data_IF_138859558790
#
_entry.id   IF_138859558790
#
_cell.length_a   1.000
_cell.length_b   1.000
_cell.length_c   1.000
_cell.angle_alpha   90.00
_cell.angle_beta   90.00
_cell.angle_gamma   90.00
#
_symmetry.space_group_name_H-M   'P 1'
#
loop_
_entity.id
_entity.type
_entity.pdbx_description
1 polymer ?
#
# COMPACT_ATOMS: atom_id res chain seq x y z
N UNK A 1 -30.80 6.89 -13.05
CA UNK A 1 -30.29 5.20 -12.48
C UNK A 1 -28.95 5.04 -11.67
N UNK A 2 -29.11 4.33 -10.80
CA UNK A 2 -27.93 3.94 -9.84
C UNK A 2 -27.20 3.69 -10.83
N UNK A 3 -25.43 3.69 -10.51
CA UNK A 3 -24.75 3.11 -10.97
C UNK A 3 -24.16 1.74 -10.48
N UNK A 4 -24.37 0.56 -11.08
CA UNK A 4 -24.18 -0.46 -10.39
C UNK A 4 -22.29 -0.44 -10.05
N UNK A 5 -21.32 0.50 -10.41
CA UNK A 5 -20.18 0.72 -10.31
C UNK A 5 -19.33 -0.57 -10.79
N UNK A 6 -18.13 -1.16 -9.93
CA UNK A 6 -17.29 -2.14 -10.70
C UNK A 6 -18.08 -3.80 -9.82
N UNK A 7 -19.48 -3.55 -9.73
CA UNK A 7 -19.56 -4.91 -9.10
C UNK A 7 -19.71 -6.15 -9.91
N UNK A 8 -19.34 -7.28 -9.74
CA UNK A 8 -19.09 -8.24 -10.37
C UNK A 8 -18.12 -7.97 -11.68
N UNK A 9 -16.83 -7.29 -11.29
CA UNK A 9 -16.07 -6.71 -12.68
C UNK A 9 -14.92 -7.25 -12.23
N UNK A 10 -14.82 -7.40 -11.28
CA UNK A 10 -12.78 -7.88 -10.39
C UNK A 10 -13.12 -8.99 -9.88
N UNK A 11 -12.15 -9.64 -9.76
CA UNK A 11 -11.70 -10.98 -8.93
C UNK A 11 -10.12 -10.72 -8.13
N UNK A 12 -10.14 -11.01 -6.83
CA UNK A 12 -9.10 -10.83 -6.37
C UNK A 12 -8.57 -12.73 -6.11
N UNK A 13 -7.87 -12.54 -7.13
CA UNK A 13 -6.81 -14.08 -7.42
C UNK A 13 -5.86 -14.74 -6.23
N UNK A 14 -5.48 -13.79 -5.38
CA UNK A 14 -4.08 -14.15 -4.80
C UNK A 14 -3.92 -13.06 -3.69
N UNK A 15 -3.82 -12.89 -2.53
CA UNK A 15 -2.91 -12.38 -1.43
C UNK A 15 -1.79 -12.86 -1.24
N UNK A 16 -1.25 -11.59 -0.76
CA UNK A 16 0.66 -12.63 -0.06
C UNK A 16 0.45 -11.70 1.48
N UNK A 17 1.14 -11.69 2.81
CA UNK A 17 2.01 -10.79 3.46
C UNK A 17 2.78 -11.45 4.22
N UNK A 18 3.39 -10.73 4.19
CA UNK A 18 4.64 -10.70 5.88
C UNK A 18 4.11 -10.57 7.17
N UNK A 19 4.18 -11.31 8.39
CA UNK A 19 4.24 -10.70 9.29
C UNK A 19 4.45 -9.21 9.89
N UNK A 20 3.19 -8.75 10.51
CA UNK A 20 3.64 -8.01 11.42
C UNK A 20 4.18 -7.82 12.43
N UNK A 21 5.33 -7.42 12.42
CA UNK A 21 6.30 -6.65 13.38
C UNK A 21 7.53 -6.02 12.87
N UNK A 22 8.71 -5.84 14.54
CA UNK A 22 9.74 -5.43 14.04
C UNK A 22 10.80 -6.34 13.14
N UNK A 23 10.83 -6.26 11.79
CA UNK A 23 12.08 -6.42 11.23
C UNK A 23 13.42 -6.03 11.08
N UNK A 24 13.91 -6.34 11.67
CA UNK A 24 15.73 -6.15 12.06
C UNK A 24 16.71 -6.72 10.89
N UNK A 25 16.30 -7.33 10.35
CA UNK A 25 17.06 -8.13 9.13
C UNK A 25 16.24 -7.83 8.05
N UNK A 26 15.51 -6.79 7.79
CA UNK A 26 14.86 -7.21 5.96
C UNK A 26 14.57 -5.39 6.23
N UNK A 27 15.33 -5.27 5.03
CA UNK A 27 14.85 -3.53 4.21
C UNK A 27 13.53 -3.65 3.73
N UNK A 28 12.91 -2.50 3.42
CA UNK A 28 11.54 -2.37 2.76
C UNK A 28 11.62 -2.80 1.55
N UNK A 29 12.49 -3.04 0.98
CA UNK A 29 12.82 -3.75 -0.51
C UNK A 29 12.87 -5.43 -0.69
N UNK A 30 12.87 -5.79 0.35
CA UNK A 30 12.84 -7.18 0.92
C UNK A 30 11.50 -7.48 1.63
N UNK A 31 10.83 -6.49 1.98
CA UNK A 31 9.61 -6.72 2.92
C UNK A 31 8.43 -6.99 0.97
N UNK A 32 8.82 -5.80 0.30
CA UNK A 32 7.93 -6.15 -0.99
C UNK A 32 8.50 -7.00 -1.71
N UNK A 33 9.70 -7.70 -1.97
CA UNK A 33 9.96 -9.02 -2.53
C UNK A 33 9.01 -10.09 -2.15
N UNK A 34 9.52 -10.37 -0.50
CA UNK A 34 8.66 -11.37 0.33
C UNK A 34 6.95 -11.24 -0.52
N UNK A 35 6.10 -10.36 -0.04
CA UNK A 35 5.00 -10.40 -0.14
C UNK A 35 4.46 -10.25 -1.69
N UNK A 36 5.20 -9.68 -2.50
CA UNK A 36 4.90 -9.90 -3.87
C UNK A 36 5.18 -11.38 -4.39
N UNK A 37 6.26 -11.83 -4.41
CA UNK A 37 6.72 -13.39 -4.30
C UNK A 37 6.10 -14.62 -4.27
N UNK A 38 5.51 -14.35 -2.96
CA UNK A 38 4.31 -15.40 -2.14
C UNK A 38 2.91 -14.83 -2.85
N UNK A 39 2.48 -13.94 -3.37
CA UNK A 39 1.33 -14.04 -4.06
C UNK A 39 1.59 -14.22 -4.94
N UNK A 40 2.69 -14.13 -6.06
CA UNK A 40 2.33 -14.60 -7.90
C UNK A 40 2.90 -16.34 -7.39
N UNK A 41 3.29 -16.49 -6.20
CA UNK A 41 3.63 -18.07 -6.73
C UNK A 41 2.38 -18.79 -6.23
N UNK A 42 1.27 -18.35 -5.73
CA UNK A 42 0.53 -18.90 -4.84
C UNK A 42 -0.80 -19.16 -5.96
N UNK A 43 -0.08 -18.40 -7.37
CA UNK A 43 -1.52 -18.95 -8.26
C UNK A 43 -0.42 -19.28 -9.35
N UNK A 44 1.11 -19.51 -9.42
CA UNK A 44 1.69 -19.92 -10.60
C UNK A 44 2.15 -18.82 -11.51
N UNK A 45 1.83 -17.51 -10.97
CA UNK A 45 2.29 -16.24 -11.89
C UNK A 45 3.69 -15.85 -11.67
N UNK A 46 4.16 -14.99 -12.28
CA UNK A 46 5.14 -14.68 -12.58
C UNK A 46 5.28 -12.61 -12.60
N UNK A 47 6.39 -12.10 -12.47
CA UNK A 47 6.06 -10.37 -12.68
C UNK A 47 5.55 -10.11 -14.29
N UNK A 48 5.57 -10.91 -15.32
CA UNK A 48 5.14 -10.77 -16.91
C UNK A 48 3.65 -10.83 -17.01
N UNK A 49 3.70 -11.61 -15.70
CA UNK A 49 1.79 -11.91 -16.10
C UNK A 49 0.97 -11.13 -15.36
N UNK A 50 1.31 -10.13 -14.80
CA UNK A 50 1.37 -8.78 -14.49
C UNK A 50 1.17 -6.88 -15.39
N UNK A 51 0.05 -6.73 -15.87
CA UNK A 51 0.43 -5.60 -16.65
C UNK A 51 0.46 -4.44 -15.95
N UNK A 52 -0.37 -4.48 -14.84
CA UNK A 52 -0.10 -2.59 -14.12
C UNK A 52 0.23 -2.70 -12.64
N UNK A 53 1.48 -2.26 -11.48
CA UNK A 53 1.44 -2.25 -9.91
C UNK A 53 1.06 -0.91 -9.83
N UNK A 54 0.58 -0.82 -8.56
CA UNK A 54 0.14 -0.05 -7.80
C UNK A 54 0.76 -0.08 -6.52
N UNK A 55 1.98 0.43 -5.57
CA UNK A 55 2.54 0.46 -4.57
C UNK A 55 2.17 1.44 -3.35
N UNK A 56 1.06 1.20 -2.69
CA UNK A 56 1.09 1.78 -1.35
C UNK A 56 2.66 2.20 -0.14
N UNK A 57 2.39 3.30 -0.31
CA UNK A 57 3.25 3.66 1.26
C UNK A 57 3.55 5.04 1.70
N UNK A 58 2.91 5.52 2.63
CA UNK A 58 3.76 6.73 2.73
C UNK A 58 4.63 7.34 2.95
N UNK A 59 5.93 6.95 3.73
CA UNK A 59 7.18 6.76 3.99
C UNK A 59 8.20 6.30 3.47
N UNK A 60 8.26 4.53 3.12
CA UNK A 60 9.29 4.08 3.15
C UNK A 60 9.38 4.12 0.88
N UNK A 61 9.05 5.22 0.55
CA UNK A 61 9.53 5.29 -1.02
C UNK A 61 8.29 6.71 -1.37
N UNK A 62 9.25 6.86 -2.57
CA UNK A 62 8.58 8.43 -2.97
C UNK A 62 8.00 8.55 -4.55
N UNK A 63 7.99 7.01 -5.45
CA UNK A 63 7.91 6.73 -6.20
C UNK A 63 7.12 5.37 -6.53
N UNK A 64 7.08 4.64 -7.93
CA UNK A 64 7.34 3.45 -8.23
C UNK A 64 8.26 3.02 -8.33
N UNK A 65 9.33 3.50 -8.46
CA UNK A 65 10.68 3.14 -8.29
C UNK A 65 10.89 1.88 -7.25
N UNK A 66 9.90 2.52 -6.18
CA UNK A 66 9.93 2.03 -4.79
C UNK A 66 9.85 0.23 -4.90
N UNK A 67 9.04 0.07 -5.92
CA UNK A 67 8.47 -1.28 -6.52
C UNK A 67 9.50 -1.87 -7.47
N UNK A 68 9.56 -1.21 -8.61
CA UNK A 68 10.09 -1.16 -9.50
C UNK A 68 11.54 -2.10 -9.62
N UNK A 69 11.95 -1.05 -9.30
CA UNK A 69 13.79 -1.21 -8.60
C UNK A 69 13.91 -2.83 -8.44
N UNK A 70 13.73 -2.89 -7.04
CA UNK A 70 13.46 -4.06 -6.08
C UNK A 70 13.20 -5.41 -7.13
N UNK A 71 11.84 -5.35 -7.55
CA UNK A 71 11.53 -6.33 -8.75
C UNK A 71 11.81 -6.78 -9.47
N UNK A 72 12.41 -5.67 -10.36
CA UNK A 72 13.08 -5.35 -11.76
C UNK A 72 11.72 -5.69 -12.72
N UNK A 73 11.13 -4.87 -12.49
CA UNK A 73 9.91 -4.79 -13.73
C UNK A 73 10.39 -3.64 -14.84
N UNK A 74 10.69 -3.86 -15.43
CA UNK A 74 11.30 -3.70 -16.98
C UNK A 74 9.98 -3.50 -17.80
N UNK A 75 9.46 -2.05 -18.01
CA UNK A 75 8.45 -1.66 -19.25
C UNK A 75 7.13 -2.17 -18.43
N UNK A 76 7.27 -2.12 -17.17
CA UNK A 76 5.82 -2.02 -16.55
C UNK A 76 5.05 -0.87 -15.84
N UNK A 77 4.08 -0.27 -16.01
CA UNK A 77 3.60 0.64 -15.43
C UNK A 77 3.78 0.81 -13.86
N UNK A 78 4.35 1.33 -12.55
CA UNK A 78 3.78 1.34 -11.44
C UNK A 78 3.56 2.66 -11.04
N UNK A 79 2.62 2.77 -10.49
CA UNK A 79 1.80 3.88 -9.32
C UNK A 79 1.88 4.11 -8.46
N UNK A 80 2.75 4.73 -7.56
CA UNK A 80 2.80 5.41 -6.27
C UNK A 80 1.90 5.89 -5.89
N UNK A 81 0.98 5.22 -4.45
CA UNK A 81 -0.23 5.82 -3.83
C UNK A 81 -0.01 6.29 -2.83
N UNK A 82 -0.48 7.32 -1.64
CA UNK A 82 -0.85 7.48 -0.76
C UNK A 82 -1.94 8.33 -0.39
N UNK A 83 -2.44 7.49 0.38
CA UNK A 83 -3.61 8.31 1.84
C UNK A 83 -3.77 8.01 3.28
N UNK A 84 -2.30 8.16 3.81
CA UNK A 84 -2.08 7.79 4.98
C UNK A 84 -2.38 6.67 5.45
N UNK A 85 -3.35 6.75 6.69
CA UNK A 85 -3.28 4.79 7.43
C UNK A 85 -4.69 3.93 5.83
N UNK A 86 -5.06 5.14 5.05
CA UNK A 86 -6.14 4.00 4.23
C UNK A 86 -5.24 4.02 2.63
N UNK A 87 -3.85 4.19 2.66
CA UNK A 87 -2.84 4.35 1.78
C UNK A 87 -2.90 2.67 0.76
N UNK A 88 -3.24 1.51 2.07
CA UNK A 88 -3.24 0.30 0.94
C UNK A 88 -4.45 -0.54 0.31
N UNK A 89 -5.50 0.40 0.75
CA UNK A 89 -7.22 0.66 0.39
C UNK A 89 -7.26 1.27 -0.72
N UNK A 90 -6.48 2.63 -0.77
CA UNK A 90 -6.31 3.15 -2.11
C UNK A 90 -5.79 2.44 -3.35
N UNK A 91 -4.47 1.95 -2.50
CA UNK A 91 -4.01 0.86 -3.63
C UNK A 91 -4.27 0.18 -4.86
N UNK A 92 -5.28 -0.95 -3.39
CA UNK A 92 -6.24 -1.73 -4.15
C UNK A 92 -7.47 -0.94 -5.44
N UNK A 93 -8.18 -0.38 -4.41
CA UNK A 93 -8.85 0.86 -5.50
C UNK A 93 -8.91 0.90 -6.94
N UNK A 94 -7.47 1.36 -6.90
CA UNK A 94 -7.14 1.79 -8.07
C UNK A 94 -6.82 0.74 -9.03
N UNK A 95 -6.21 -0.34 -8.24
CA UNK A 95 -5.45 -1.57 -9.28
C UNK A 95 -7.14 -2.07 -9.58
N UNK A 96 -8.50 -2.27 -8.69
CA UNK A 96 -9.62 -2.83 -9.05
C UNK A 96 -10.38 -1.39 -10.25
N UNK A 97 -10.22 -0.57 -10.11
CA UNK A 97 -10.66 0.53 -11.23
C UNK A 97 -10.11 0.28 -12.59
N UNK A 98 -8.93 -0.17 -12.25
CA UNK A 98 -8.10 -0.05 -13.92
C UNK A 98 -8.12 -1.10 -14.19
N UNK A 99 -8.72 -2.13 -13.86
CA UNK A 99 -9.29 -3.78 -14.28
C UNK A 99 -10.61 -3.33 -15.03
N UNK A 100 -11.77 -3.05 -14.39
CA UNK A 100 -12.64 -2.73 -14.29
C UNK A 100 -13.02 -1.62 -15.46
N UNK A 101 -12.10 -0.70 -15.77
CA UNK A 101 -12.12 -0.12 -17.31
C UNK A 101 -11.67 -0.80 -18.47
N UNK A 102 -11.59 -2.04 -18.02
CA UNK A 102 -10.89 -2.55 -19.11
C UNK A 102 -9.17 -1.80 -19.72
N UNK A 103 -8.96 -1.66 -19.15
CA UNK A 103 -7.51 -0.70 -18.85
C UNK A 103 -6.20 -1.65 -18.90
N UNK A 104 -6.02 -2.38 -18.01
CA UNK A 104 -5.44 -4.10 -17.88
C UNK A 104 -6.34 -5.30 -17.72
N UNK A 105 -5.74 -6.55 -17.58
CA UNK A 105 -6.37 -7.49 -17.80
C UNK A 105 -5.90 -7.75 -16.06
N UNK A 106 -4.55 -7.59 -15.48
CA UNK A 106 -4.26 -8.11 -14.66
C UNK A 106 -3.57 -7.06 -14.06
N UNK A 107 -3.76 -6.93 -12.96
CA UNK A 107 -3.26 -5.81 -11.87
C UNK A 107 -2.59 -6.10 -10.12
N UNK A 108 -1.41 -5.53 -10.19
CA UNK A 108 -1.48 -5.73 -8.70
C UNK A 108 -1.34 -4.57 -7.69
N UNK A 109 -1.95 -4.81 -6.87
CA UNK A 109 -1.69 -4.10 -5.46
C UNK A 109 -0.49 -4.23 -4.11
N UNK A 110 0.51 -3.78 -3.91
CA UNK A 110 1.10 -3.50 -3.01
C UNK A 110 1.36 -2.57 -1.69
N UNK A 111 1.83 -2.89 -0.83
CA UNK A 111 1.94 -1.99 0.13
C UNK A 111 3.27 -2.50 1.03
N UNK A 112 3.86 -1.54 1.62
CA UNK A 112 4.97 -1.68 2.52
C UNK A 112 5.17 -0.01 3.40
N UNK A 113 5.28 -0.32 4.55
CA UNK A 113 5.92 0.73 5.61
C UNK A 113 7.00 0.29 6.37
N UNK A 114 8.24 0.40 6.30
CA UNK A 114 9.13 -0.03 7.39
C UNK A 114 9.35 1.43 7.85
N UNK A 115 8.51 2.04 8.97
CA UNK A 115 8.49 3.65 9.56
C UNK A 115 9.54 4.11 10.77
N UNK A 116 10.27 2.69 10.95
CA UNK A 116 11.68 2.84 11.92
C UNK A 116 12.80 3.11 10.79
N UNK A 117 12.78 2.63 9.87
CA UNK A 117 13.89 3.07 8.67
C UNK A 117 14.10 4.45 8.26
N UNK A 118 12.81 5.29 8.32
CA UNK A 118 13.04 6.61 7.86
C UNK A 118 13.58 7.09 8.91
N UNK A 119 13.93 7.30 9.64
CA UNK A 119 14.47 7.94 10.60
C UNK A 119 13.10 8.30 11.37
N UNK A 120 11.78 7.63 11.66
CA UNK A 120 10.98 8.42 12.37
C UNK A 120 11.05 7.32 13.73
N UNK A 121 10.51 8.09 14.60
CA UNK A 121 9.81 7.99 15.92
C UNK A 121 9.08 6.97 16.17
N UNK A 122 7.83 6.84 14.91
CA UNK A 122 6.69 6.95 14.50
C UNK A 122 5.55 7.33 13.99
N UNK A 123 4.47 6.79 13.97
CA UNK A 123 3.41 8.06 12.61
C UNK A 123 3.54 9.31 12.81
N UNK A 124 3.88 10.14 11.85
CA UNK A 124 3.66 11.28 11.28
C UNK A 124 2.36 11.87 12.34
N UNK A 125 2.73 12.88 13.04
CA UNK A 125 2.36 13.59 14.17
C UNK A 125 1.43 15.09 13.33
N UNK A 126 -0.01 14.88 13.29
CA UNK A 126 -0.37 16.49 13.12
C UNK A 126 -0.50 17.39 13.78
N UNK A 127 0.15 18.85 13.60
CA UNK A 127 -0.06 20.02 14.27
C UNK A 127 -1.51 20.24 14.48
N UNK A 128 -2.38 19.69 14.94
CA UNK A 128 -3.68 20.13 15.36
C UNK A 128 -3.50 21.66 15.79
N UNK A 129 -4.24 22.61 15.08
CA UNK A 129 -3.97 24.03 15.84
C UNK A 129 -5.47 23.52 16.95
N UNK A 130 -5.58 22.79 18.48
CA UNK A 130 -6.26 23.42 19.32
C UNK A 130 -6.21 24.54 20.00
N UNK A 131 -7.18 25.01 19.19
CA UNK A 131 -6.94 26.45 20.08
C UNK A 131 -6.40 26.75 21.59
N UNK A 132 -5.23 27.38 21.67
CA UNK A 132 -4.39 27.80 23.18
C UNK A 132 -3.63 26.48 23.63
N UNK A 133 -3.09 25.20 23.00
CA UNK A 133 -2.35 24.22 23.50
C UNK A 133 -1.16 23.75 22.25
N UNK A 134 -0.07 23.72 22.38
CA UNK A 134 0.57 23.53 21.47
C UNK A 134 0.94 21.41 22.09
N UNK A 135 -0.15 21.11 21.76
CA UNK A 135 -0.03 19.55 22.02
C UNK A 135 0.02 18.86 20.35
N UNK A 136 0.53 18.20 20.34
CA UNK A 136 0.79 17.15 19.11
C UNK A 136 0.43 16.08 19.38
N UNK A 137 -0.96 16.13 18.72
CA UNK A 137 -1.49 14.57 18.60
C UNK A 137 -0.99 13.50 17.84
N UNK A 138 -1.13 12.58 18.22
CA UNK A 138 -0.49 10.98 17.71
C UNK A 138 -1.53 10.68 16.96
N UNK A 139 -1.77 9.74 16.25
CA UNK A 139 -3.09 9.31 15.81
C UNK A 139 -3.34 8.34 16.69
N UNK A 140 -2.62 7.51 17.51
CA UNK A 140 -3.10 6.66 18.54
C UNK A 140 -4.31 7.38 19.40
N UNK A 141 -3.56 8.82 20.11
CA UNK A 141 -3.71 9.70 20.70
C UNK A 141 -5.51 10.19 20.31
N UNK A 142 -5.65 10.95 19.27
CA UNK A 142 -6.40 11.08 18.36
C UNK A 142 -7.98 9.84 18.02
N UNK A 143 -7.46 8.83 17.97
CA UNK A 143 -8.53 7.38 17.93
C UNK A 143 -8.78 7.33 19.40
N UNK A 144 -8.11 7.37 20.65
CA UNK A 144 -8.47 7.25 22.06
C UNK A 144 -9.72 8.04 22.01
N UNK A 145 -9.95 9.52 21.71
CA UNK A 145 -11.01 9.97 21.89
C UNK A 145 -12.59 9.77 21.49
N UNK A 146 -12.27 8.72 20.70
CA UNK A 146 -13.61 8.12 20.03
C UNK A 146 -14.05 7.26 20.43
N UNK A 147 -13.37 6.32 21.46
CA UNK A 147 -13.68 5.74 22.48
C UNK A 147 -14.55 6.33 23.24
N UNK A 148 -15.86 5.61 23.68
CA UNK A 148 -16.83 6.12 24.74
C UNK A 148 -16.36 5.91 25.82
N UNK A 149 -16.12 7.19 27.14
CA UNK A 149 -15.74 6.95 28.64
C UNK A 149 -16.28 5.85 28.89
#
# INVERSE_FOLDING_TARGET
MASNGIKDKVAIISIGCTPFKEHWDKSADDLLIDATTQTLQAVDMTTKDIDAYWVGTAQSGMSGLTLSMPMKLHGKPVTRVENYCATGSEALRQACYAVASGAYDTAMAVGVEKVKDSGYQGLNAFPMPTAGTNRTLTAAAMYSLVLPA
#
